data_IF_181563445044
#
_entry.id   IF_181563445044
#
_cell.length_a   1.000
_cell.length_b   1.000
_cell.length_c   1.000
_cell.angle_alpha   90.00
_cell.angle_beta   90.00
_cell.angle_gamma   90.00
#
_symmetry.space_group_name_H-M   'P 1'
#
loop_
_entity.id
_entity.type
_entity.pdbx_description
1 polymer ?
#
# COMPACT_ATOMS: atom_id res chain seq x y z
N UNK A 1 -23.14 -5.36 -14.77
CA UNK A 1 -24.10 -6.44 -15.35
C UNK A 1 -22.80 -7.51 -15.51
N UNK A 2 -22.38 -8.58 -15.12
CA UNK A 2 -21.31 -9.81 -15.17
C UNK A 2 -21.48 -10.51 -16.25
N UNK A 3 -20.04 -10.43 -17.40
CA UNK A 3 -20.29 -11.04 -18.49
C UNK A 3 -19.32 -11.89 -18.48
N UNK A 4 -20.24 -12.89 -18.99
CA UNK A 4 -19.43 -14.43 -18.50
C UNK A 4 -18.62 -14.65 -19.52
N UNK A 5 -17.35 -15.29 -19.35
CA UNK A 5 -16.15 -15.37 -19.82
C UNK A 5 -17.03 -16.50 -21.52
N UNK A 6 -16.99 -16.08 -22.46
CA UNK A 6 -17.30 -16.70 -23.35
C UNK A 6 -16.49 -17.39 -24.04
N UNK A 7 -16.38 -18.84 -23.96
CA UNK A 7 -15.43 -19.66 -24.49
C UNK A 7 -15.32 -19.52 -25.72
N UNK A 8 -13.91 -19.37 -26.16
CA UNK A 8 -13.64 -19.22 -27.45
C UNK A 8 -13.08 -20.11 -28.27
N UNK A 9 -14.09 -20.70 -29.15
CA UNK A 9 -13.34 -22.60 -29.62
C UNK A 9 -12.47 -21.95 -30.83
N UNK A 10 -11.02 -22.06 -30.02
CA UNK A 10 -9.92 -21.72 -30.99
C UNK A 10 -9.06 -22.19 -32.38
N UNK A 11 -10.31 -23.59 -32.62
CA UNK A 11 -10.36 -24.42 -33.54
C UNK A 11 -11.16 -23.82 -34.93
N UNK A 12 -12.00 -22.88 -34.90
CA UNK A 12 -13.04 -21.95 -35.76
C UNK A 12 -12.21 -20.70 -36.24
N UNK A 13 -11.34 -19.89 -35.49
CA UNK A 13 -10.55 -18.69 -35.78
C UNK A 13 -9.86 -18.79 -36.58
N UNK A 14 -10.02 -17.23 -37.47
CA UNK A 14 -9.48 -17.22 -38.24
C UNK A 14 -8.30 -16.57 -37.76
N UNK A 15 -6.41 -16.49 -38.39
CA UNK A 15 -5.35 -16.41 -38.16
C UNK A 15 -5.34 -14.68 -37.55
N UNK A 16 -6.40 -14.08 -38.21
CA UNK A 16 -6.19 -12.39 -37.86
C UNK A 16 -7.09 -12.26 -36.45
N UNK A 17 -7.84 -13.40 -36.35
CA UNK A 17 -8.92 -13.36 -34.74
C UNK A 17 -7.63 -13.68 -33.79
N UNK A 18 -6.78 -14.94 -34.02
CA UNK A 18 -6.18 -15.52 -33.38
C UNK A 18 -5.48 -13.99 -32.22
N UNK A 19 -5.01 -13.28 -33.66
CA UNK A 19 -3.41 -12.17 -33.46
C UNK A 19 -4.70 -11.48 -32.59
N UNK A 20 -5.89 -10.77 -32.33
CA UNK A 20 -6.17 -9.86 -31.95
C UNK A 20 -6.37 -10.56 -30.24
N UNK A 21 -7.20 -12.39 -30.24
CA UNK A 21 -6.73 -12.32 -28.73
C UNK A 21 -5.75 -12.17 -28.34
N UNK A 22 -4.91 -12.85 -28.87
CA UNK A 22 -3.16 -12.51 -28.14
C UNK A 22 -2.64 -10.90 -28.00
N UNK A 23 -3.33 -10.48 -28.39
CA UNK A 23 -2.98 -8.73 -27.95
C UNK A 23 -3.87 -8.38 -26.99
N UNK A 24 -5.03 -9.03 -26.42
CA UNK A 24 -6.09 -8.69 -25.46
C UNK A 24 -5.08 -9.53 -24.11
N UNK A 25 -4.98 -10.39 -24.05
CA UNK A 25 -4.05 -11.42 -23.21
C UNK A 25 -2.75 -10.40 -22.71
N UNK A 26 -2.31 -10.17 -23.78
CA UNK A 26 -0.97 -9.07 -23.60
C UNK A 26 -0.92 -7.92 -22.88
N UNK A 27 -1.84 -7.19 -23.09
CA UNK A 27 -2.63 -6.01 -22.69
C UNK A 27 -3.37 -6.42 -21.53
N UNK A 28 -3.97 -7.56 -21.08
CA UNK A 28 -4.95 -8.11 -19.67
C UNK A 28 -3.11 -8.40 -18.43
N UNK A 29 -2.02 -8.95 -19.48
CA UNK A 29 -1.03 -9.48 -18.71
C UNK A 29 -0.66 -7.97 -18.03
N UNK A 30 -0.19 -6.87 -18.69
CA UNK A 30 0.94 -5.80 -18.44
C UNK A 30 -0.17 -5.26 -17.57
N UNK A 31 -1.45 -5.15 -17.60
CA UNK A 31 -2.67 -4.65 -16.31
C UNK A 31 -2.30 -5.45 -15.35
N UNK A 32 -2.43 -6.76 -14.86
CA UNK A 32 -2.05 -7.18 -13.83
C UNK A 32 -1.02 -7.34 -13.21
N UNK A 33 -0.23 -7.13 -14.05
CA UNK A 33 1.82 -6.75 -13.58
C UNK A 33 1.60 -5.23 -13.46
N UNK A 34 1.28 -4.57 -13.95
CA UNK A 34 1.25 -3.45 -13.18
C UNK A 34 0.39 -2.80 -11.83
N UNK A 35 -1.11 -3.70 -11.95
CA UNK A 35 -1.44 -3.68 -10.48
C UNK A 35 -0.51 -4.47 -9.49
N UNK A 36 -0.33 -5.31 -9.80
CA UNK A 36 0.57 -6.12 -8.87
C UNK A 36 1.51 -5.39 -8.35
N UNK A 37 2.48 -4.76 -8.81
CA UNK A 37 3.61 -3.77 -8.37
C UNK A 37 3.31 -3.01 -7.90
N UNK A 38 2.14 -2.47 -8.00
CA UNK A 38 1.64 -0.98 -6.85
C UNK A 38 1.07 -1.83 -5.99
N UNK A 39 0.40 -2.88 -5.90
CA UNK A 39 -0.10 -3.28 -5.00
C UNK A 39 1.33 -4.03 -3.49
N UNK A 40 2.18 -4.46 -3.99
CA UNK A 40 3.48 -4.50 -3.91
C UNK A 40 4.55 -3.61 -2.97
N UNK A 41 4.32 -2.62 -4.09
CA UNK A 41 4.85 -1.13 -3.25
C UNK A 41 4.06 -0.99 -2.12
N UNK A 42 2.71 -0.86 -2.39
CA UNK A 42 1.97 -0.44 -1.38
C UNK A 42 2.48 -1.13 0.34
N UNK A 43 2.13 -2.40 -0.03
CA UNK A 43 2.98 -3.79 1.30
C UNK A 43 3.74 -3.02 1.82
N UNK A 44 5.04 -3.07 0.48
CA UNK A 44 6.42 -2.51 1.20
C UNK A 44 6.57 -1.01 1.80
N UNK A 45 5.46 0.00 1.53
CA UNK A 45 5.70 1.24 2.47
C UNK A 45 4.94 0.48 3.87
N UNK A 46 3.40 -0.07 3.51
CA UNK A 46 2.85 -0.65 5.28
C UNK A 46 4.45 -1.00 5.78
N UNK A 47 4.84 -2.05 5.48
CA UNK A 47 5.76 -3.18 6.50
C UNK A 47 6.73 -1.70 6.82
N UNK A 48 7.09 -0.79 6.24
CA UNK A 48 8.21 0.38 6.33
C UNK A 48 7.82 1.25 7.90
N UNK A 49 6.48 1.40 7.33
CA UNK A 49 5.54 2.62 8.13
C UNK A 49 5.64 2.17 9.72
N UNK A 50 5.31 0.16 9.92
CA UNK A 50 5.44 -0.47 10.83
C UNK A 50 7.00 -0.89 11.55
N UNK A 51 7.82 -0.56 10.83
CA UNK A 51 9.27 -0.76 10.85
C UNK A 51 9.51 1.18 12.03
N UNK A 52 9.25 2.15 11.13
CA UNK A 52 9.35 3.46 11.32
C UNK A 52 8.33 3.70 12.74
N UNK A 53 7.09 3.18 13.11
CA UNK A 53 6.51 3.07 14.51
C UNK A 53 7.24 2.31 15.52
N UNK A 54 7.93 1.13 15.40
CA UNK A 54 7.99 0.27 16.43
C UNK A 54 9.82 1.34 16.57
N UNK A 55 10.50 1.70 15.97
CA UNK A 55 11.85 2.58 16.54
C UNK A 55 11.38 4.53 16.97
N UNK A 56 10.17 4.63 15.55
CA UNK A 56 10.12 5.85 16.45
C UNK A 56 8.97 6.70 17.44
N UNK A 57 8.03 5.70 18.00
CA UNK A 57 6.81 5.66 18.79
C UNK A 57 7.23 5.31 19.99
N UNK A 58 8.53 4.48 20.49
CA UNK A 58 8.71 4.21 21.81
C UNK A 58 8.90 4.93 22.54
N UNK A 59 8.90 4.44 23.67
CA UNK A 59 9.04 4.99 25.17
C UNK A 59 10.45 5.63 25.32
N UNK A 60 11.18 4.73 24.29
CA UNK A 60 12.78 4.83 24.31
C UNK A 60 13.35 6.82 23.99
N UNK A 61 11.86 7.26 23.14
CA UNK A 61 12.00 8.48 22.51
C UNK A 61 11.30 9.70 22.90
N UNK A 62 10.35 9.33 24.02
CA UNK A 62 9.75 9.79 24.99
C UNK A 62 11.02 11.36 25.24
N UNK A 63 10.60 12.75 24.97
CA UNK A 63 11.29 13.11 25.53
C UNK A 63 12.69 14.02 25.25
N UNK A 64 13.02 13.13 23.57
CA UNK A 64 14.33 13.24 22.85
C UNK A 64 13.94 14.49 21.79
N UNK A 65 14.24 15.18 21.08
CA UNK A 65 13.91 16.19 20.14
C UNK A 65 14.21 14.81 18.96
N UNK A 66 13.33 15.29 18.15
CA UNK A 66 13.00 14.63 16.98
C UNK A 66 12.99 15.74 16.01
N UNK A 67 13.61 15.14 14.37
CA UNK A 67 13.83 16.19 13.92
C UNK A 67 12.73 15.98 12.80
N UNK A 68 11.66 16.75 12.37
CA UNK A 68 10.07 17.04 11.87
C UNK A 68 10.48 17.51 10.20
N UNK A 69 10.17 16.75 9.22
CA UNK A 69 10.40 17.80 7.69
C UNK A 69 9.48 18.27 7.53
N UNK A 70 9.34 19.90 7.28
CA UNK A 70 8.51 20.62 6.64
C UNK A 70 8.15 20.57 5.33
N UNK A 71 9.11 20.37 4.66
CA UNK A 71 9.43 20.60 3.35
C UNK A 71 10.78 19.41 3.47
N UNK A 72 11.16 19.22 1.87
CA UNK A 72 12.20 17.95 1.06
C UNK A 72 13.65 18.51 1.58
N UNK A 73 13.75 19.88 2.26
CA UNK A 73 15.11 20.63 3.02
C UNK A 73 14.88 20.92 4.08
N UNK A 74 13.95 21.25 4.57
CA UNK A 74 14.01 21.65 5.76
C UNK A 74 13.27 20.68 7.00
N UNK A 75 14.10 21.02 8.04
CA UNK A 75 13.82 20.16 9.14
C UNK A 75 13.78 20.86 10.76
N UNK A 76 12.57 20.94 11.16
CA UNK A 76 12.36 21.30 12.46
C UNK A 76 12.34 19.95 13.67
N UNK A 77 13.47 21.02 14.57
CA UNK A 77 13.39 19.84 16.02
C UNK A 77 12.06 20.60 16.91
N UNK A 78 11.81 19.15 16.88
CA UNK A 78 10.23 18.96 18.06
C UNK A 78 10.61 17.92 19.13
N UNK A 79 9.56 17.85 19.89
CA UNK A 79 9.25 16.54 20.65
C UNK A 79 8.04 16.44 20.61
N UNK A 80 8.33 14.94 20.77
CA UNK A 80 6.59 14.01 20.76
C UNK A 80 6.12 14.41 22.21
N UNK A 81 5.03 14.66 21.69
CA UNK A 81 3.96 14.94 22.87
C UNK A 81 3.31 13.81 23.50
N UNK A 82 3.57 12.91 23.24
CA UNK A 82 2.69 11.53 22.89
C UNK A 82 2.85 10.51 22.60
N UNK A 83 3.40 9.07 22.72
CA UNK A 83 4.43 8.26 22.34
C UNK A 83 3.00 6.98 22.14
N UNK A 84 2.63 7.16 23.00
CA UNK A 84 1.41 6.19 23.08
C UNK A 84 0.39 6.04 21.97
N UNK A 85 -0.29 6.89 21.49
CA UNK A 85 -0.98 7.07 20.46
C UNK A 85 -0.66 7.32 19.27
N UNK A 86 -1.03 6.49 18.20
CA UNK A 86 -1.16 6.78 16.69
C UNK A 86 -2.05 6.93 16.08
N UNK A 87 -2.12 7.95 14.73
CA UNK A 87 -3.06 7.99 14.07
C UNK A 87 -3.20 7.74 12.72
N UNK A 88 -4.36 6.57 12.47
CA UNK A 88 -4.01 5.59 11.76
C UNK A 88 -5.43 6.33 10.52
N UNK A 89 -5.05 6.32 9.10
CA UNK A 89 -6.16 6.83 7.92
C UNK A 89 -6.67 5.44 7.96
N UNK A 90 -8.02 5.45 7.68
CA UNK A 90 -8.92 4.12 7.55
C UNK A 90 -9.56 4.24 6.06
N UNK A 91 -9.31 5.78 5.10
CA UNK A 91 -9.42 6.21 4.65
C UNK A 91 -10.80 6.88 3.93
N UNK A 92 -11.20 7.33 3.17
CA UNK A 92 -12.21 8.33 2.62
C UNK A 92 -12.51 9.84 3.55
N UNK A 93 -10.97 10.04 4.02
CA UNK A 93 -10.74 11.23 5.07
C UNK A 93 -10.92 10.89 6.80
N UNK A 94 -11.58 9.58 7.01
CA UNK A 94 -11.68 9.68 8.04
C UNK A 94 -10.24 8.83 8.50
N UNK A 95 -9.96 9.42 10.16
CA UNK A 95 -8.79 9.05 10.77
C UNK A 95 -9.18 8.61 12.19
N UNK A 96 -8.60 7.40 12.68
CA UNK A 96 -8.95 6.38 14.04
C UNK A 96 -7.67 6.82 14.89
N UNK A 97 -7.59 7.45 16.06
CA UNK A 97 -6.40 7.31 17.37
C UNK A 97 -6.62 5.88 17.70
N UNK A 98 -5.20 5.30 17.72
CA UNK A 98 -5.55 3.65 18.00
C UNK A 98 -4.08 3.87 19.02
N UNK A 99 -3.63 2.94 20.00
CA UNK A 99 -2.61 2.97 20.77
C UNK A 99 -2.11 1.75 19.73
N UNK A 100 -0.62 2.11 19.63
CA UNK A 100 0.77 1.39 18.27
C UNK A 100 0.99 0.23 18.59
N UNK A 101 0.85 -0.31 20.13
CA UNK A 101 0.76 -1.88 20.44
C UNK A 101 -0.41 -2.61 20.38
N UNK A 102 -1.75 -2.20 19.98
CA UNK A 102 -2.67 -2.64 18.97
C UNK A 102 -2.81 -2.46 17.36
N UNK A 103 -1.41 -1.95 16.76
CA UNK A 103 -1.41 -1.87 15.20
C UNK A 103 -0.60 -3.42 15.45
N UNK A 104 -0.23 -3.81 16.05
CA UNK A 104 0.63 -4.79 15.41
C UNK A 104 -0.81 -6.08 15.45
N UNK A 105 -0.96 -6.70 14.37
CA UNK A 105 -2.38 -7.26 13.55
C UNK A 105 -1.97 -8.78 14.76
N UNK A 106 -3.10 -8.98 15.20
CA UNK A 106 -3.52 -10.32 16.20
C UNK A 106 -2.83 -11.29 15.29
N UNK A 107 -1.67 -12.11 15.88
CA UNK A 107 -1.38 -13.20 15.13
C UNK A 107 -2.15 -14.20 14.82
N UNK A 108 -3.25 -14.32 14.00
CA UNK A 108 -3.82 -15.56 13.62
C UNK A 108 -3.46 -16.33 12.03
#
# INVERSE_FOLDING_TARGET
MSQKPQQIDLTTLTTAQLTQVKKQFDDELEHLTSSFQQLRAAQNKFRECLRCIGVGVGKEVEGKPILVPLTTSLYVPGQLADTENVIVDVGTGFYVEKVWFNCSFPSY
#
